data_IF_802328357632
#
_entry.id   IF_802328357632
#
_cell.length_a   1.000
_cell.length_b   1.000
_cell.length_c   1.000
_cell.angle_alpha   90.00
_cell.angle_beta   90.00
_cell.angle_gamma   90.00
#
_symmetry.space_group_name_H-M   'P 1'
#
loop_
_entity.id
_entity.type
_entity.pdbx_description
1 polymer ?
#
# COMPACT_ATOMS: atom_id res chain seq x y z
N UNK A 1 -21.36 -11.17 -52.08
CA UNK A 1 -20.34 -9.67 -51.30
C UNK A 1 -22.00 -9.43 -50.81
N UNK A 2 -21.94 -9.39 -49.58
CA UNK A 2 -22.33 -8.19 -48.79
C UNK A 2 -22.18 -8.18 -46.96
N UNK A 3 -21.74 -7.30 -46.84
CA UNK A 3 -20.90 -6.80 -45.98
C UNK A 3 -20.96 -7.13 -44.27
N UNK A 4 -20.27 -7.36 -43.55
CA UNK A 4 -19.98 -7.43 -41.94
C UNK A 4 -20.78 -6.29 -41.59
N UNK A 5 -20.72 -6.71 -40.10
CA UNK A 5 -20.82 -5.56 -38.65
C UNK A 5 -22.35 -6.39 -37.82
N UNK A 6 -22.14 -7.47 -37.33
CA UNK A 6 -22.79 -7.17 -35.73
C UNK A 6 -21.33 -6.90 -34.55
N UNK A 7 -21.28 -5.58 -34.49
CA UNK A 7 -20.48 -5.24 -32.91
C UNK A 7 -20.65 -5.96 -32.12
N UNK A 8 -19.94 -6.63 -31.57
CA UNK A 8 -20.04 -7.42 -29.94
C UNK A 8 -19.49 -6.33 -28.78
N UNK A 9 -20.67 -5.20 -28.96
CA UNK A 9 -20.43 -4.25 -27.69
C UNK A 9 -21.17 -5.31 -26.55
N UNK A 10 -20.23 -6.29 -25.94
CA UNK A 10 -20.13 -6.74 -24.80
C UNK A 10 -19.08 -5.30 -23.86
N UNK A 11 -20.16 -4.59 -23.46
CA UNK A 11 -19.87 -3.78 -21.93
C UNK A 11 -18.79 -5.00 -21.29
N UNK A 12 -17.96 -5.11 -21.28
CA UNK A 12 -16.88 -5.96 -20.19
C UNK A 12 -17.59 -4.37 -19.37
N UNK A 13 -18.11 -3.97 -18.40
CA UNK A 13 -17.80 -3.02 -17.27
C UNK A 13 -16.95 -4.25 -16.52
N UNK A 14 -15.50 -3.37 -16.95
CA UNK A 14 -14.39 -3.24 -16.02
C UNK A 14 -14.85 -3.20 -14.61
N UNK A 15 -15.63 -3.95 -13.75
CA UNK A 15 -15.17 -3.63 -12.38
C UNK A 15 -13.61 -3.34 -12.65
N UNK A 16 -13.38 -1.81 -11.85
CA UNK A 16 -12.45 -1.31 -11.37
C UNK A 16 -13.39 -1.28 -10.00
N UNK A 17 -12.67 -2.09 -9.69
CA UNK A 17 -13.32 -2.18 -8.17
C UNK A 17 -12.62 -0.63 -7.29
N UNK A 18 -13.15 0.38 -7.44
CA UNK A 18 -13.32 1.46 -6.66
C UNK A 18 -12.54 1.39 -5.11
N UNK A 19 -11.07 1.73 -5.45
CA UNK A 19 -10.63 1.62 -4.23
C UNK A 19 -11.16 2.26 -2.96
N UNK A 20 -10.69 1.75 -1.66
CA UNK A 20 -11.53 2.83 -0.24
C UNK A 20 -10.63 2.49 0.22
N UNK A 21 -10.74 3.74 1.26
CA UNK A 21 -9.85 3.08 2.43
C UNK A 21 -9.62 2.44 3.32
N UNK A 22 -8.92 2.07 3.92
CA UNK A 22 -8.42 0.76 5.09
C UNK A 22 -8.50 1.06 6.23
N UNK A 23 -9.25 0.02 6.66
CA UNK A 23 -9.30 0.02 8.03
C UNK A 23 -8.56 -0.42 9.44
N UNK A 24 -8.12 -0.23 10.49
CA UNK A 24 -7.70 -0.89 11.18
C UNK A 24 -7.94 -2.78 11.43
N UNK A 25 -9.43 -2.81 11.01
CA UNK A 25 -9.53 -4.57 10.49
C UNK A 25 -9.06 -4.97 9.56
N UNK A 26 -8.94 -4.41 7.91
CA UNK A 26 -8.07 -4.84 7.27
C UNK A 26 -7.22 -4.87 6.95
N UNK A 27 -6.44 -3.81 8.01
CA UNK A 27 -4.98 -4.30 8.19
C UNK A 27 -4.68 -5.06 8.86
N UNK A 28 -5.69 -5.76 9.68
CA UNK A 28 -5.48 -6.80 10.65
C UNK A 28 -6.31 -8.16 9.89
N UNK A 29 -6.19 -8.28 8.57
CA UNK A 29 -6.78 -8.91 7.68
C UNK A 29 -5.69 -9.47 6.82
N UNK A 30 -5.38 -7.88 6.20
CA UNK A 30 -3.91 -7.93 5.46
C UNK A 30 -2.51 -8.65 6.23
N UNK A 31 -2.74 -8.40 7.23
CA UNK A 31 -1.72 -8.76 8.27
C UNK A 31 -1.48 -10.83 8.02
N UNK A 32 -2.49 -10.95 8.33
CA UNK A 32 -2.75 -12.55 8.68
C UNK A 32 -2.35 -13.09 7.25
N UNK A 33 -3.26 -12.64 6.04
CA UNK A 33 -2.49 -13.32 4.40
C UNK A 33 -1.29 -13.08 4.31
N UNK A 34 -0.11 -11.77 4.68
CA UNK A 34 1.09 -11.61 4.12
C UNK A 34 2.13 -12.37 5.35
N UNK A 35 1.20 -12.74 6.78
CA UNK A 35 1.75 -13.71 7.28
C UNK A 35 2.43 -15.19 7.13
N UNK A 36 0.66 -15.40 6.25
CA UNK A 36 0.77 -16.91 6.08
C UNK A 36 1.67 -17.34 4.41
N UNK A 37 1.64 -16.24 3.84
CA UNK A 37 2.10 -15.99 2.68
C UNK A 37 3.75 -16.01 2.33
N UNK A 38 4.25 -15.19 3.20
CA UNK A 38 5.58 -15.38 3.69
C UNK A 38 6.03 -16.03 4.38
N UNK A 39 5.40 -16.72 5.25
CA UNK A 39 5.69 -17.39 6.82
C UNK A 39 6.68 -16.76 7.53
N UNK A 40 6.01 -15.70 8.19
CA UNK A 40 6.78 -15.21 9.30
C UNK A 40 6.36 -15.55 10.11
N UNK A 41 7.18 -15.60 10.99
CA UNK A 41 7.75 -15.88 12.66
C UNK A 41 6.42 -15.51 13.46
N UNK A 42 6.22 -15.72 14.11
CA UNK A 42 5.30 -14.82 15.30
C UNK A 42 6.06 -14.21 16.21
N UNK A 43 6.95 -13.90 16.46
CA UNK A 43 8.01 -13.44 17.04
C UNK A 43 7.79 -12.39 16.25
N UNK A 44 8.08 -12.06 14.98
CA UNK A 44 8.04 -10.69 14.43
C UNK A 44 6.91 -10.36 14.38
N UNK A 45 5.98 -10.60 13.61
CA UNK A 45 4.54 -10.82 14.00
C UNK A 45 4.35 -9.32 14.98
N UNK A 46 4.43 -10.29 16.55
CA UNK A 46 4.35 -9.20 17.63
C UNK A 46 5.34 -8.23 17.69
N UNK A 47 6.33 -7.71 16.79
CA UNK A 47 6.96 -6.89 16.68
C UNK A 47 6.26 -5.80 15.70
N UNK A 48 6.22 -6.39 14.82
CA UNK A 48 5.38 -5.44 13.85
C UNK A 48 3.86 -4.99 14.47
N UNK A 49 3.42 -5.46 15.31
CA UNK A 49 2.09 -4.93 16.43
C UNK A 49 2.52 -3.29 16.92
N UNK A 50 3.73 -3.84 17.46
CA UNK A 50 4.26 -2.34 18.19
C UNK A 50 4.72 -1.59 17.20
N UNK A 51 4.74 -1.56 15.97
CA UNK A 51 5.58 -0.47 15.18
C UNK A 51 7.00 -0.52 15.12
N UNK A 52 7.57 -1.89 15.66
CA UNK A 52 8.90 -2.52 15.53
C UNK A 52 9.00 -3.37 14.08
N UNK A 53 10.22 -2.81 13.45
CA UNK A 53 10.37 -3.17 11.97
C UNK A 53 11.76 -3.54 12.07
N UNK A 54 12.30 -4.84 11.91
CA UNK A 54 13.96 -4.67 11.61
C UNK A 54 13.92 -4.66 10.15
N UNK A 55 15.22 -4.28 9.44
CA UNK A 55 15.21 -3.96 8.47
C UNK A 55 16.31 -5.62 7.93
N UNK A 56 15.18 -6.11 7.77
CA UNK A 56 15.65 -7.46 6.92
C UNK A 56 14.79 -8.10 5.80
N UNK A 57 15.34 -9.05 5.13
CA UNK A 57 14.58 -9.25 3.57
C UNK A 57 12.70 -9.64 4.06
N UNK A 58 12.94 -10.57 4.47
CA UNK A 58 11.77 -10.67 5.31
C UNK A 58 10.44 -9.54 5.97
N UNK A 59 11.45 -9.13 6.61
CA UNK A 59 10.30 -7.88 6.66
C UNK A 59 10.61 -6.76 5.83
N UNK A 60 11.25 -6.63 5.08
CA UNK A 60 10.69 -5.58 3.85
C UNK A 60 9.81 -5.74 2.79
N UNK A 61 9.74 -7.30 2.54
CA UNK A 61 8.48 -8.00 1.40
C UNK A 61 7.43 -8.05 2.61
N UNK A 62 7.35 -8.17 4.03
CA UNK A 62 6.21 -8.19 4.83
C UNK A 62 5.86 -7.02 4.39
N UNK A 63 6.20 -5.60 4.64
CA UNK A 63 5.90 -4.47 4.49
C UNK A 63 5.51 -4.18 3.25
N UNK A 64 5.87 -4.55 2.15
CA UNK A 64 5.32 -4.79 0.41
C UNK A 64 4.17 -5.24 0.00
N UNK A 65 4.27 -6.40 0.94
CA UNK A 65 2.58 -7.10 1.32
C UNK A 65 2.01 -6.61 1.34
N UNK A 66 1.75 -5.79 2.44
CA UNK A 66 0.70 -4.95 2.96
C UNK A 66 0.57 -3.69 2.46
N UNK A 67 1.55 -3.09 1.69
CA UNK A 67 1.29 -2.15 0.91
C UNK A 67 0.08 -2.16 -0.77
N UNK A 68 0.96 -3.67 -0.97
CA UNK A 68 -0.13 -4.36 -2.16
C UNK A 68 -1.89 -4.73 -1.95
N UNK A 69 -2.12 -5.34 -0.87
CA UNK A 69 -2.89 -5.88 -0.02
C UNK A 69 -4.13 -4.62 0.16
N UNK A 70 -3.77 -3.12 0.77
CA UNK A 70 -3.81 -2.18 0.84
C UNK A 70 -3.94 -1.52 -0.41
N UNK A 71 -3.76 -1.40 -1.87
CA UNK A 71 -3.57 -0.81 -2.82
C UNK A 71 -2.70 0.11 -2.84
N UNK A 72 -2.19 0.40 -1.88
CA UNK A 72 -1.07 1.58 -1.68
C UNK A 72 0.07 1.38 -2.56
N UNK A 73 0.54 0.24 -3.61
CA UNK A 73 1.48 0.03 -3.89
C UNK A 73 0.82 -1.06 -5.25
N UNK A 74 1.44 -0.96 -6.07
CA UNK A 74 1.55 -1.45 -7.00
C UNK A 74 2.79 -2.35 -7.83
N UNK A 75 3.01 -3.51 -8.09
CA UNK A 75 4.06 -4.07 -8.53
C UNK A 75 5.35 -3.85 -9.45
N UNK A 76 3.92 -3.22 -10.51
CA UNK A 76 4.53 -2.23 -11.86
C UNK A 76 4.18 -1.15 -11.99
N UNK A 77 3.40 -0.47 -11.27
CA UNK A 77 3.29 0.88 -11.55
C UNK A 77 3.52 1.62 -9.90
N UNK A 78 4.21 1.02 -9.40
CA UNK A 78 5.11 2.09 -8.60
C UNK A 78 4.14 1.95 -6.97
N UNK A 79 4.44 3.37 -6.43
CA UNK A 79 3.54 3.76 -5.40
C UNK A 79 2.19 4.65 -5.99
N UNK A 80 1.13 3.70 -5.52
CA UNK A 80 0.11 4.99 -5.87
C UNK A 80 -0.47 5.83 -4.27
N UNK A 81 -0.02 7.24 -5.18
CA UNK A 81 -0.28 8.39 -4.39
C UNK A 81 -0.95 8.70 -4.08
N UNK A 82 -2.22 8.75 -5.05
CA UNK A 82 -3.23 9.16 -4.83
C UNK A 82 -4.07 8.31 -3.70
N UNK A 83 -3.76 7.01 -3.48
CA UNK A 83 -4.21 6.11 -2.69
C UNK A 83 -3.81 6.67 -1.30
N UNK A 84 -2.38 6.42 -1.02
CA UNK A 84 -1.73 7.22 -0.27
C UNK A 84 -2.14 8.58 0.71
N UNK A 85 -2.63 9.61 -0.31
CA UNK A 85 -2.95 10.75 -0.33
C UNK A 85 -4.66 10.74 0.88
N UNK A 86 -5.47 9.98 0.04
CA UNK A 86 -6.73 9.39 0.57
C UNK A 86 -6.37 8.87 1.89
N UNK A 87 -5.83 7.75 2.52
CA UNK A 87 -5.16 7.03 3.54
C UNK A 87 -5.43 7.98 4.72
N UNK A 88 -4.16 8.90 4.46
CA UNK A 88 -3.24 9.25 5.31
C UNK A 88 -3.79 10.82 5.72
N UNK A 89 -4.73 11.44 4.65
CA UNK A 89 -4.92 12.52 4.78
C UNK A 89 -6.23 12.80 5.59
N UNK A 90 -7.29 11.97 5.55
CA UNK A 90 -8.33 11.59 6.23
C UNK A 90 -8.79 12.74 7.38
N UNK A 91 -7.91 12.83 8.40
CA UNK A 91 -7.63 13.95 9.15
C UNK A 91 -7.30 15.01 9.45
N UNK A 92 -6.88 15.58 7.94
CA UNK A 92 -6.43 17.06 7.72
C UNK A 92 -6.04 17.17 6.56
N UNK A 93 -5.28 18.86 5.93
CA UNK A 93 -5.16 19.22 4.94
C UNK A 93 -4.59 17.96 4.08
N UNK A 94 -4.90 17.60 2.72
CA UNK A 94 -4.55 16.61 1.66
C UNK A 94 -3.38 16.91 1.04
N UNK A 95 -3.34 18.73 0.88
CA UNK A 95 -2.39 18.84 -0.21
C UNK A 95 -0.86 19.22 0.75
N UNK A 96 -0.93 19.15 1.77
CA UNK A 96 -0.16 18.63 2.90
C UNK A 96 0.34 17.71 3.22
N UNK A 97 -0.27 16.48 3.37
CA UNK A 97 0.18 15.69 2.97
C UNK A 97 0.79 14.74 1.98
N UNK A 98 -0.03 15.28 0.49
CA UNK A 98 0.48 14.61 -0.53
C UNK A 98 1.76 15.65 -0.45
N UNK A 99 2.56 16.70 0.11
CA UNK A 99 3.73 17.28 -0.57
C UNK A 99 5.07 16.26 0.38
N UNK A 100 4.31 15.47 1.40
CA UNK A 100 5.54 14.76 2.43
C UNK A 100 5.09 13.81 1.67
N UNK A 101 4.31 12.96 0.99
CA UNK A 101 4.31 11.56 0.69
C UNK A 101 4.93 11.50 -0.98
N UNK A 102 5.21 12.36 -1.44
CA UNK A 102 5.94 12.48 -2.59
C UNK A 102 7.23 12.58 -2.46
N UNK A 103 7.99 12.94 -1.54
CA UNK A 103 8.83 12.76 -0.97
C UNK A 103 10.02 11.84 -0.36
N UNK A 104 8.87 10.61 0.07
CA UNK A 104 9.23 9.06 0.08
C UNK A 104 8.42 8.31 -0.46
N UNK A 105 7.37 8.45 -1.52
CA UNK A 105 7.19 7.47 -2.40
C UNK A 105 7.68 7.79 -3.72
N UNK A 106 9.05 7.86 -3.59
CA UNK A 106 9.82 7.93 -4.97
C UNK A 106 9.60 7.11 -6.37
N UNK A 107 10.39 7.35 -7.28
CA UNK A 107 10.30 5.96 -8.57
C UNK A 107 11.02 5.03 -8.39
N UNK A 108 11.45 4.80 -7.68
CA UNK A 108 12.71 3.74 -7.83
C UNK A 108 14.10 4.05 -8.08
N UNK A 109 14.73 5.38 -8.09
CA UNK A 109 15.66 5.86 -8.78
C UNK A 109 17.00 4.59 -8.75
N UNK A 110 17.04 4.05 -7.18
CA UNK A 110 18.19 3.27 -6.72
C UNK A 110 18.15 1.84 -7.77
N UNK A 111 16.87 1.48 -8.35
CA UNK A 111 16.32 0.32 -8.96
C UNK A 111 16.49 -0.90 -7.80
N UNK A 112 16.05 -0.73 -6.82
CA UNK A 112 16.22 -1.70 -5.64
C UNK A 112 15.13 -2.40 -6.24
N UNK A 113 14.84 -3.59 -5.41
CA UNK A 113 14.22 -4.78 -5.23
C UNK A 113 12.67 -3.90 -5.05
N UNK A 114 11.94 -4.34 -5.09
CA UNK A 114 10.10 -3.89 -5.02
C UNK A 114 10.19 -4.10 -3.23
N UNK A 115 10.94 -5.26 -2.65
CA UNK A 115 10.76 -5.09 -1.35
C UNK A 115 11.44 -4.49 -0.60
N UNK A 116 12.93 -3.91 -0.96
CA UNK A 116 13.90 -2.79 -0.46
C UNK A 116 13.33 -1.24 -0.72
N UNK A 117 12.94 -1.26 -2.21
CA UNK A 117 11.87 0.35 -2.77
C UNK A 117 11.09 0.29 -1.55
N UNK A 118 9.50 -0.76 -1.48
CA UNK A 118 8.72 -0.04 -0.83
C UNK A 118 9.33 0.12 1.14
N UNK A 119 9.65 -0.63 1.19
CA UNK A 119 10.05 -0.62 2.59
C UNK A 119 11.38 1.21 2.60
N UNK A 120 12.14 0.97 1.89
CA UNK A 120 12.57 2.71 1.76
C UNK A 120 11.79 3.91 2.20
N UNK A 121 10.32 3.90 1.09
CA UNK A 121 9.93 4.36 1.21
C UNK A 121 8.57 4.99 2.90
N UNK A 122 8.66 3.46 3.00
CA UNK A 122 7.63 3.28 4.47
C UNK A 122 8.35 3.60 5.71
N UNK A 123 9.72 3.61 5.65
CA UNK A 123 10.69 3.88 6.82
C UNK A 123 10.82 5.76 6.64
N UNK A 124 10.99 6.29 5.48
CA UNK A 124 10.65 7.76 5.28
C UNK A 124 9.55 8.25 6.12
N UNK A 125 8.33 7.85 5.41
CA UNK A 125 7.02 8.21 5.73
C UNK A 125 7.14 8.03 7.24
N UNK A 126 7.18 6.49 8.01
CA UNK A 126 7.15 6.22 9.34
C UNK A 126 8.25 7.57 10.24
N UNK A 127 9.24 7.73 9.94
CA UNK A 127 10.47 8.63 10.65
C UNK A 127 9.87 9.95 10.54
N UNK A 128 9.25 10.67 10.13
CA UNK A 128 8.35 11.82 9.49
C UNK A 128 6.75 11.99 10.08
N UNK A 129 6.27 11.02 9.86
CA UNK A 129 4.71 11.00 10.15
C UNK A 129 4.10 10.01 10.91
N UNK A 130 4.18 9.15 11.15
CA UNK A 130 4.23 7.99 12.45
C UNK A 130 2.51 8.25 12.89
N UNK A 131 2.55 9.31 13.17
CA UNK A 131 1.03 9.77 13.69
C UNK A 131 -0.14 9.61 12.38
N UNK A 132 0.71 10.11 11.11
CA UNK A 132 -0.30 10.38 10.76
C UNK A 132 -1.17 8.43 10.25
N UNK A 133 -0.28 7.91 9.94
CA UNK A 133 -0.43 6.07 9.64
C UNK A 133 -1.39 5.84 10.65
N UNK A 134 -0.72 5.79 12.06
CA UNK A 134 -1.49 5.49 12.82
C UNK A 134 -3.01 5.99 13.37
N UNK A 135 -3.12 7.14 12.41
CA UNK A 135 -4.06 7.84 12.41
C UNK A 135 -5.55 7.40 11.87
N UNK A 136 -4.80 6.86 10.47
CA UNK A 136 -5.08 6.77 9.28
C UNK A 136 -6.08 5.49 9.26
N UNK A 137 -5.72 4.73 10.10
CA UNK A 137 -6.34 3.59 10.61
C UNK A 137 -7.08 3.04 11.75
N UNK A 138 -7.39 4.32 12.54
CA UNK A 138 -8.44 4.18 13.68
C UNK A 138 -9.80 3.83 12.58
N UNK A 139 -10.34 3.12 13.50
CA UNK A 139 -12.25 3.81 13.63
C UNK A 139 -12.59 4.51 13.95
N UNK A 140 -13.28 5.90 13.22
CA UNK A 140 -13.84 6.38 13.35
C UNK A 140 -15.36 5.98 14.96
#
# INVERSE_FOLDING_TARGET
>A
MKAVLVVCFTLLAMCCADWRIQTAEDLGNHRNKCVEQLKIEESAVTEYKKWNFTDDEKTRCYIKCIFNEMGLFNDETGFDVEHLVEQLGQGGDKDKVREQIVKCADDNPNKDDKCTWVFRGFNCFKANHLSLIKMSLKKD
#
